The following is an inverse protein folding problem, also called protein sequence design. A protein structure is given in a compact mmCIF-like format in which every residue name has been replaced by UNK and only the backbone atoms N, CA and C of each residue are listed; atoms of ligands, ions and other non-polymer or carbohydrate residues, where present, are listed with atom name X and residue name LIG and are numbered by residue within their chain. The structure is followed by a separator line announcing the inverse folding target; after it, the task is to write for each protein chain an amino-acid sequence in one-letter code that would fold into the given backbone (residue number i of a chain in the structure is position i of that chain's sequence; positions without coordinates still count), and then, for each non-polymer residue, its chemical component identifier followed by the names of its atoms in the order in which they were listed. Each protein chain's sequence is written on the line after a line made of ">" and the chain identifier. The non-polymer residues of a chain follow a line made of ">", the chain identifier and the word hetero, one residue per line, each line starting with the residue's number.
data_IF_631306256658
#
_entry.id   IF_631306256658
#
_cell.length_a   1.000
_cell.length_b   1.000
_cell.length_c   1.000
_cell.angle_alpha   90.00
_cell.angle_beta   90.00
_cell.angle_gamma   90.00
#
_symmetry.space_group_name_H-M   'P 1'
#
loop_
_entity.id
_entity.type
_entity.pdbx_description
1 polymer ?
#
# COMPACT_ATOMS: atom_id res chain seq x y z
N UNK A 1 -28.17 -17.64 -6.71
CA UNK A 1 -26.88 -16.44 -7.43
C UNK A 1 -26.24 -15.32 -6.50
N UNK A 2 -25.16 -16.00 -5.87
CA UNK A 2 -25.06 -14.75 -4.65
C UNK A 2 -24.21 -13.53 -5.32
N UNK A 3 -25.36 -12.39 -4.97
CA UNK A 3 -24.88 -11.02 -5.24
C UNK A 3 -23.48 -10.50 -4.99
N UNK A 4 -22.81 -9.57 -5.57
CA UNK A 4 -21.82 -8.61 -5.18
C UNK A 4 -22.67 -7.85 -4.41
N UNK A 5 -22.20 -8.13 -2.76
CA UNK A 5 -22.65 -7.35 -1.57
C UNK A 5 -20.82 -6.71 -1.23
N UNK A 6 -21.25 -5.21 -1.02
CA UNK A 6 -20.06 -4.79 -0.08
C UNK A 6 -20.59 -4.96 1.59
N UNK A 7 -19.46 -5.61 2.45
CA UNK A 7 -18.13 -5.41 2.47
C UNK A 7 -17.72 -6.70 1.28
N UNK A 8 -16.92 -7.01 0.59
CA UNK A 8 -16.46 -8.63 -0.27
C UNK A 8 -15.87 -9.17 0.35
N UNK A 9 -14.63 -8.72 1.70
CA UNK A 9 -13.84 -9.76 2.45
C UNK A 9 -15.12 -10.18 3.31
N UNK A 10 -15.09 -11.17 4.29
CA UNK A 10 -15.94 -12.05 5.25
C UNK A 10 -14.66 -11.71 6.47
N UNK A 11 -14.30 -10.78 6.50
CA UNK A 11 -13.12 -10.29 7.81
C UNK A 11 -13.08 -8.81 7.79
N UNK A 12 -12.65 -7.86 8.70
CA UNK A 12 -12.65 -6.67 9.06
C UNK A 12 -11.15 -6.30 7.82
N UNK A 13 -10.51 -5.83 7.42
CA UNK A 13 -9.88 -5.63 6.52
C UNK A 13 -10.03 -4.42 6.30
N UNK A 14 -8.52 -2.74 6.20
CA UNK A 14 -8.52 -2.02 5.72
C UNK A 14 -7.50 -2.13 4.77
N UNK A 15 -7.21 -1.14 4.18
CA UNK A 15 -6.12 -0.64 2.86
C UNK A 15 -6.15 -1.44 1.97
N UNK A 16 -7.18 -1.88 1.88
CA UNK A 16 -7.44 -2.85 -0.01
C UNK A 16 -6.43 -2.47 -1.34
N UNK A 17 -5.54 -3.75 -1.32
CA UNK A 17 -4.83 -3.73 -2.56
C UNK A 17 -5.16 -4.86 -3.35
N UNK A 18 -5.81 -4.58 -4.44
CA UNK A 18 -5.99 -5.28 -5.43
C UNK A 18 -5.40 -5.66 -6.67
N UNK A 19 -4.74 -7.07 -7.09
CA UNK A 19 -3.88 -7.19 -8.21
C UNK A 19 -4.59 -8.22 -8.77
N UNK A 20 -4.30 -8.50 -10.22
CA UNK A 20 -4.76 -9.76 -10.74
C UNK A 20 -3.58 -10.45 -11.61
N UNK A 21 -3.32 -11.50 -11.30
CA UNK A 21 -2.26 -12.02 -11.92
C UNK A 21 -2.99 -13.72 -12.38
N UNK A 22 -2.55 -13.84 -13.49
CA UNK A 22 -2.76 -15.28 -14.68
C UNK A 22 -3.76 -16.07 -14.54
N UNK A 23 -5.16 -14.67 -14.51
CA UNK A 23 -6.94 -15.22 -13.94
C UNK A 23 -7.45 -15.13 -12.63
N UNK A 24 -6.51 -15.05 -11.39
CA UNK A 24 -7.14 -14.59 -10.28
C UNK A 24 -6.51 -13.22 -9.61
N UNK A 25 -7.58 -12.72 -9.26
CA UNK A 25 -7.41 -11.58 -8.04
C UNK A 25 -6.92 -11.95 -6.87
N UNK A 26 -5.73 -11.13 -6.19
CA UNK A 26 -5.12 -11.66 -4.87
C UNK A 26 -5.89 -10.15 -4.59
N UNK A 27 -6.25 -10.18 -3.19
CA UNK A 27 -6.14 -8.68 -2.39
C UNK A 27 -5.55 -8.77 -0.77
N UNK A 28 -4.53 -7.69 -1.11
CA UNK A 28 -3.97 -7.52 0.15
C UNK A 28 -4.23 -6.41 0.59
N UNK A 29 -4.66 -6.68 2.10
CA UNK A 29 -4.84 -5.29 3.56
C UNK A 29 -4.65 -5.80 4.22
N UNK A 30 -4.68 -4.56 5.66
CA UNK A 30 -4.61 -4.81 6.93
C UNK A 30 -5.10 -5.31 7.49
N UNK A 31 -5.11 -6.41 8.19
CA UNK A 31 -6.09 -7.14 9.22
C UNK A 31 -6.15 -6.47 10.49
N UNK A 32 -7.49 -5.86 10.64
CA UNK A 32 -8.16 -5.40 11.78
C UNK A 32 -8.75 -6.08 12.93
N UNK A 33 -7.53 -6.27 13.59
CA UNK A 33 -7.91 -7.67 14.79
C UNK A 33 -8.86 -6.23 16.26
N UNK A 34 -9.48 -5.52 15.87
CA UNK A 34 -10.63 -4.47 16.88
C UNK A 34 -9.67 -4.15 18.17
N UNK A 35 -8.63 -4.01 17.85
CA UNK A 35 -7.29 -3.14 18.89
C UNK A 35 -6.63 -1.96 18.59
N UNK A 36 -7.73 -1.44 17.59
CA UNK A 36 -6.93 0.26 17.38
C UNK A 36 -5.53 0.16 16.06
N UNK A 37 -5.15 0.90 16.77
CA UNK A 37 -3.71 1.41 15.92
C UNK A 37 -2.46 0.94 16.32
N UNK A 38 -2.67 -0.03 18.03
CA UNK A 38 -1.44 -0.94 18.90
C UNK A 38 -1.13 -1.72 18.11
N UNK A 39 -1.72 -2.55 17.16
CA UNK A 39 -1.45 -3.71 16.55
C UNK A 39 -2.13 -4.03 15.13
N UNK A 40 -1.72 -5.17 14.60
CA UNK A 40 -2.93 -5.52 13.43
C UNK A 40 -2.98 -6.89 13.52
N UNK A 41 -3.97 -7.78 12.68
CA UNK A 41 -3.70 -9.23 12.48
C UNK A 41 -2.65 -9.67 11.44
N UNK A 42 -2.13 -10.75 11.76
CA UNK A 42 -1.02 -11.21 10.58
C UNK A 42 -1.40 -10.85 9.11
N UNK A 43 -0.40 -11.23 8.15
CA UNK A 43 -0.53 -10.84 6.82
C UNK A 43 -0.93 -11.95 6.09
N UNK A 44 -1.94 -11.50 5.67
CA UNK A 44 -2.76 -12.90 4.76
C UNK A 44 -3.16 -12.19 3.32
N UNK A 45 -3.29 -12.87 2.51
CA UNK A 45 -3.87 -12.71 0.91
C UNK A 45 -5.05 -13.35 0.44
N UNK A 46 -5.91 -12.67 -0.31
CA UNK A 46 -7.28 -13.21 -0.25
C UNK A 46 -7.39 -13.34 -1.69
N UNK A 47 -8.07 -14.60 -1.71
CA UNK A 47 -7.90 -14.96 -3.50
C UNK A 47 -9.43 -15.10 -3.83
N UNK A 48 -9.63 -14.87 -5.09
CA UNK A 48 -10.39 -15.06 -5.85
C UNK A 48 -10.63 -14.76 -6.96
N UNK A 49 -11.64 -16.14 -8.07
CA UNK A 49 -11.12 -16.39 -9.90
C UNK A 49 -12.48 -15.20 -9.99
N UNK A 50 -13.29 -14.80 -9.47
CA UNK A 50 -14.81 -14.25 -9.64
C UNK A 50 -14.81 -12.97 -9.10
N UNK A 51 -14.35 -12.03 -8.51
CA UNK A 51 -14.75 -11.49 -7.63
C UNK A 51 -15.31 -11.10 -6.58
N UNK A 52 -15.92 -12.61 -5.93
CA UNK A 52 -16.93 -12.59 -5.68
C UNK A 52 -17.04 -13.50 -4.16
N UNK A 53 -16.20 -14.68 -4.47
CA UNK A 53 -15.68 -15.68 -3.36
C UNK A 53 -14.55 -15.46 -3.21
N UNK A 54 -13.87 -15.43 -2.17
CA UNK A 54 -12.74 -14.82 -1.72
C UNK A 54 -12.42 -16.07 -0.23
N UNK A 55 -10.98 -16.06 0.00
CA UNK A 55 -10.30 -16.88 0.71
C UNK A 55 -9.12 -17.14 0.82
N UNK A 56 -8.44 -17.30 2.58
CA UNK A 56 -7.09 -17.09 2.13
C UNK A 56 -6.48 -18.62 2.95
N UNK A 57 -5.13 -18.56 2.85
CA UNK A 57 -4.51 -19.56 3.51
C UNK A 57 -3.47 -19.06 4.34
N UNK A 58 -3.22 -19.35 5.34
CA UNK A 58 -1.72 -18.83 6.23
C UNK A 58 -1.32 -17.67 6.67
N UNK A 59 -0.17 -17.05 6.81
CA UNK A 59 0.68 -16.08 7.17
C UNK A 59 1.16 -16.22 5.66
N UNK A 60 1.48 -15.37 4.79
CA UNK A 60 2.28 -14.98 3.81
C UNK A 60 3.75 -14.70 4.39
N UNK A 61 4.01 -14.38 5.34
CA UNK A 61 5.09 -13.70 5.69
C UNK A 61 5.56 -14.52 6.92
N UNK A 62 5.95 -15.53 7.17
CA UNK A 62 6.36 -16.46 8.46
C UNK A 62 7.13 -16.79 9.35
N UNK A 63 8.15 -15.77 8.53
CA UNK A 63 9.20 -15.86 9.51
C UNK A 63 9.62 -14.74 10.28
N UNK A 64 8.49 -13.85 10.56
CA UNK A 64 8.77 -12.67 11.44
C UNK A 64 6.92 -13.32 12.24
N UNK A 65 7.55 -13.12 13.31
CA UNK A 65 6.22 -12.94 14.50
C UNK A 65 5.43 -11.39 14.79
N UNK A 66 4.50 -11.55 13.65
CA UNK A 66 3.22 -10.60 13.94
C UNK A 66 2.45 -10.26 15.05
N UNK A 67 2.75 -11.20 16.11
CA UNK A 67 2.40 -10.79 17.62
C UNK A 67 3.29 -9.79 18.09
N UNK A 68 4.15 -9.46 18.19
CA UNK A 68 4.92 -8.18 18.40
C UNK A 68 5.22 -6.83 17.31
N UNK A 69 4.72 -7.11 16.11
CA UNK A 69 4.90 -6.59 14.57
C UNK A 69 3.48 -5.85 14.04
N UNK A 70 3.77 -4.54 13.29
CA UNK A 70 2.42 -4.59 12.44
C UNK A 70 2.60 -4.65 10.97
N UNK A 71 1.27 -4.92 10.71
CA UNK A 71 1.69 -5.04 9.08
C UNK A 71 0.49 -3.94 8.57
N UNK A 72 0.71 -2.73 7.93
CA UNK A 72 -0.70 -2.11 7.48
C UNK A 72 0.10 -1.58 6.23
N UNK A 73 -1.17 -1.44 5.38
CA UNK A 73 -1.66 -0.59 4.19
C UNK A 73 -0.25 -1.12 3.06
N UNK A 74 -0.69 -3.00 2.78
CA UNK A 74 0.17 -3.16 1.25
C UNK A 74 -0.10 -2.59 0.11
N UNK A 75 0.95 -1.66 -0.41
CA UNK A 75 0.65 -1.42 -1.98
C UNK A 75 0.42 -2.02 -2.74
N UNK A 76 0.42 -1.67 -4.21
CA UNK A 76 0.35 -2.50 -5.21
C UNK A 76 1.69 -3.95 -5.23
N UNK A 77 0.61 -5.01 -5.53
CA UNK A 77 1.86 -6.18 -6.09
C UNK A 77 3.20 -5.68 -7.13
N UNK A 78 3.89 -5.58 -7.62
CA UNK A 78 4.83 -5.68 -8.61
C UNK A 78 5.07 -6.86 -8.76
N UNK A 79 5.10 -7.17 -10.53
CA UNK A 79 6.16 -8.94 -10.34
C UNK A 79 6.91 -8.53 -11.22
N UNK A 80 8.37 -9.14 -11.93
CA UNK A 80 8.88 -8.87 -12.77
C UNK A 80 9.68 -10.63 -13.00
N UNK A 81 10.30 -10.64 -14.04
CA UNK A 81 11.35 -12.12 -14.45
C UNK A 81 12.45 -11.82 -14.14
N UNK A 82 12.82 -12.27 -13.03
CA UNK A 82 14.56 -12.57 -13.19
C UNK A 82 15.50 -13.72 -12.97
N UNK A 83 15.85 -14.20 -14.06
CA UNK A 83 17.00 -15.44 -13.92
C UNK A 83 15.58 -16.20 -14.47
N UNK A 84 14.52 -16.06 -15.28
CA UNK A 84 13.73 -16.74 -15.63
C UNK A 84 12.32 -17.49 -15.31
N UNK A 85 12.28 -16.42 -13.91
CA UNK A 85 11.23 -16.68 -13.00
C UNK A 85 10.67 -15.43 -12.40
N UNK A 86 9.65 -15.72 -12.26
CA UNK A 86 8.72 -14.51 -11.39
C UNK A 86 9.11 -13.98 -10.45
N UNK A 87 9.48 -13.27 -10.08
CA UNK A 87 9.65 -12.42 -8.47
C UNK A 87 8.51 -10.90 -8.21
N UNK A 88 8.21 -11.45 -6.95
CA UNK A 88 6.79 -10.67 -6.55
C UNK A 88 7.31 -9.72 -5.65
N UNK A 89 7.01 -8.38 -5.61
CA UNK A 89 7.38 -7.31 -4.73
C UNK A 89 6.45 -6.66 -3.73
N UNK A 90 5.79 -6.67 -2.84
CA UNK A 90 5.05 -6.03 -1.93
C UNK A 90 5.59 -5.32 -1.44
N UNK A 91 5.50 -3.85 -1.12
CA UNK A 91 5.53 -3.08 -0.27
C UNK A 91 4.30 -2.74 1.13
N UNK A 92 4.72 -2.51 2.20
CA UNK A 92 3.86 -2.48 3.26
C UNK A 92 4.57 -1.52 4.56
N UNK A 93 3.86 -1.07 5.19
CA UNK A 93 4.42 -0.10 5.90
C UNK A 93 3.96 -1.25 7.43
N UNK A 94 5.70 -0.99 8.04
CA UNK A 94 5.87 -1.91 9.53
C UNK A 94 6.44 -1.27 10.77
N UNK A 95 5.98 -1.82 11.67
CA UNK A 95 6.71 -1.34 12.85
C UNK A 95 6.71 -2.53 13.42
N UNK A 96 7.58 -2.09 15.14
CA UNK A 96 7.20 -3.26 16.52
C UNK A 96 6.77 -2.70 17.26
N UNK A 97 5.81 -3.26 17.41
CA UNK A 97 4.50 -3.00 18.62
C UNK A 97 5.62 -2.70 20.25
N UNK A 98 6.33 -3.59 20.70
CA UNK A 98 7.09 -3.75 21.39
C UNK A 98 8.69 -3.45 20.91
N UNK A 99 9.99 -2.81 21.59
CA UNK A 99 10.86 -2.68 20.82
C UNK A 99 11.70 -3.29 21.90
N UNK A 100 12.61 -4.54 20.53
CA UNK A 100 13.52 -5.28 21.39
C UNK A 100 14.38 -4.96 23.07
N UNK A 101 14.70 -3.87 22.90
CA UNK A 101 15.56 -2.96 23.86
C UNK A 101 14.26 -2.13 24.72
N UNK A 102 14.08 -2.30 26.13
CA UNK A 102 12.70 -1.41 26.57
C UNK A 102 13.49 -0.09 27.10
N UNK A 103 15.47 0.03 26.81
CA UNK A 103 16.02 0.98 27.70
C UNK A 103 16.53 2.26 26.39
N UNK A 104 16.03 1.50 25.08
CA UNK A 104 16.16 2.32 24.04
C UNK A 104 14.86 3.10 24.11
N UNK A 105 14.45 4.25 23.11
CA UNK A 105 13.59 5.07 22.96
C UNK A 105 13.09 3.94 22.14
N UNK A 106 10.93 4.50 22.00
CA UNK A 106 10.06 3.41 21.20
C UNK A 106 10.65 3.15 19.98
N UNK A 107 9.69 1.85 19.50
CA UNK A 107 10.61 1.85 18.45
C UNK A 107 10.25 2.07 17.32
N UNK A 108 10.77 2.34 16.02
CA UNK A 108 10.60 2.92 15.23
C UNK A 108 9.26 3.21 14.70
N UNK A 109 8.98 4.82 14.38
CA UNK A 109 8.14 4.88 13.65
C UNK A 109 7.30 4.68 12.57
N UNK A 110 6.16 3.83 12.00
CA UNK A 110 5.94 2.97 10.68
C UNK A 110 6.83 3.78 10.14
N UNK A 111 7.16 2.63 8.91
CA UNK A 111 8.00 2.91 7.77
C UNK A 111 7.74 2.04 6.71
N UNK A 112 8.28 2.19 5.75
CA UNK A 112 7.51 1.17 4.53
C UNK A 112 8.82 0.48 3.69
N UNK A 113 8.40 -0.87 4.08
CA UNK A 113 9.61 -2.26 3.38
C UNK A 113 8.85 -2.86 2.51
N UNK A 114 10.09 -3.33 1.84
CA UNK A 114 9.96 -4.42 0.28
C UNK A 114 9.89 -5.43 0.77
N UNK A 115 8.90 -6.34 0.74
CA UNK A 115 9.37 -7.97 0.58
C UNK A 115 9.33 -8.55 -0.32
N UNK A 116 10.23 -9.93 -0.94
CA UNK A 116 10.01 -10.42 -1.97
C UNK A 116 9.21 -11.88 -1.82
N UNK A 117 9.04 -12.65 -2.69
CA UNK A 117 9.05 -13.93 -3.56
C UNK A 117 8.80 -14.43 -4.53
N UNK A 118 8.87 -15.73 -4.25
CA UNK A 118 8.41 -16.59 -5.91
C UNK A 118 7.23 -16.62 -6.45
N UNK A 119 6.32 -16.56 -5.43
CA UNK A 119 4.18 -16.54 -5.29
C UNK A 119 3.67 -15.46 -5.25
N UNK A 120 2.70 -14.74 -5.40
CA UNK A 120 2.28 -14.12 -4.75
C UNK A 120 1.48 -14.29 -3.58
N UNK A 121 1.63 -15.17 -3.31
CA UNK A 121 0.89 -16.33 -1.89
C UNK A 121 2.10 -15.79 -0.88
N UNK A 122 3.50 -15.43 -0.89
CA UNK A 122 4.90 -16.15 -0.58
C UNK A 122 5.37 -17.24 -1.08
N UNK A 123 5.64 -17.87 0.31
CA UNK A 123 6.47 -17.22 1.35
C UNK A 123 7.63 -15.67 1.36
N UNK A 124 7.11 -14.46 1.93
CA UNK A 124 7.74 -13.67 2.06
C UNK A 124 8.84 -13.13 2.39
N UNK A 125 9.74 -12.88 1.91
CA UNK A 125 11.40 -12.19 3.43
C UNK A 125 11.03 -10.71 2.66
N UNK A 126 12.03 -10.23 3.42
CA UNK A 126 12.44 -8.71 3.42
C UNK A 126 13.58 -8.77 2.65
N UNK A 127 13.11 -7.70 1.27
CA UNK A 127 14.12 -8.02 0.41
C UNK A 127 15.39 -6.83 0.32
N UNK A 128 14.97 -6.35 1.51
CA UNK A 128 16.51 -5.35 1.71
C UNK A 128 17.06 -5.50 3.15
N UNK A 129 17.48 -6.62 3.44
CA UNK A 129 18.01 -6.90 5.17
C UNK A 129 17.39 -8.28 5.54
N UNK A 130 17.01 -8.19 6.66
CA UNK A 130 16.51 -9.28 7.20
C UNK A 130 15.14 -9.20 7.77
N UNK A 131 14.39 -10.20 8.43
CA UNK A 131 13.21 -10.17 8.48
C UNK A 131 12.84 -9.54 9.90
N UNK A 132 13.09 -8.08 10.55
CA UNK A 132 13.03 -7.70 11.19
C UNK A 132 12.87 -5.64 10.92
N UNK A 133 11.83 -5.11 11.79
CA UNK A 133 11.81 -4.05 11.91
C UNK A 133 12.07 -2.70 12.79
N UNK A 134 12.73 -3.10 13.87
CA UNK A 134 13.35 -1.98 14.67
C UNK A 134 14.69 -2.42 15.16
N UNK A 135 15.38 -1.58 15.08
CA UNK A 135 16.78 -1.42 15.89
C UNK A 135 18.13 -1.55 15.17
N UNK A 136 18.86 -1.42 15.83
CA UNK A 136 20.23 -1.35 14.52
C UNK A 136 20.43 -2.21 13.36
N UNK A 137 19.91 -3.67 13.59
CA UNK A 137 20.14 -4.85 12.29
C UNK A 137 18.86 -4.83 12.03
N UNK A 138 17.60 -3.50 11.48
CA UNK A 138 16.80 -3.91 10.76
C UNK A 138 17.01 -3.72 9.57
N UNK A 139 15.75 -4.84 8.48
CA UNK A 139 15.62 -3.93 7.46
C UNK A 139 15.86 -2.78 6.90
N UNK A 140 16.39 -2.66 5.65
CA UNK A 140 16.29 -1.05 5.24
C UNK A 140 15.11 -0.35 4.53
N UNK A 141 14.16 0.11 5.29
CA UNK A 141 13.12 0.89 4.46
C UNK A 141 13.03 1.41 3.53
N UNK A 142 12.45 0.93 2.45
CA UNK A 142 12.51 2.15 1.50
C UNK A 142 11.77 3.44 1.52
N UNK A 143 10.88 4.16 2.38
CA UNK A 143 10.24 5.38 2.69
C UNK A 143 10.44 5.47 4.33
N UNK A 144 10.85 6.24 4.67
CA UNK A 144 10.63 6.94 6.50
C UNK A 144 9.16 7.31 6.69
N UNK A 145 8.16 6.29 6.25
CA UNK A 145 7.01 6.87 6.20
C UNK A 145 6.15 5.81 5.44
N UNK A 146 4.75 5.77 5.89
CA UNK A 146 3.62 4.77 5.55
C UNK A 146 3.28 4.95 4.09
N UNK A 147 2.65 4.18 3.32
CA UNK A 147 1.58 4.06 2.82
C UNK A 147 2.30 4.30 1.32
N UNK A 148 3.33 3.16 1.31
CA UNK A 148 4.29 3.55 0.05
C UNK A 148 3.07 2.55 -0.68
N UNK A 149 2.46 3.03 -2.25
CA UNK A 149 2.24 2.67 -3.10
C UNK A 149 3.10 2.40 -4.29
N UNK A 150 3.21 1.54 -5.06
CA UNK A 150 4.60 1.38 -6.42
C UNK A 150 3.65 1.30 -7.56
N UNK A 151 4.21 2.05 -8.85
CA UNK A 151 3.25 2.04 -9.69
C UNK A 151 4.82 1.60 -10.96
N UNK A 152 4.53 1.19 -12.15
CA UNK A 152 5.18 0.90 -13.02
C UNK A 152 5.17 1.36 -13.89
N UNK A 153 5.55 2.20 -15.00
CA UNK A 153 5.20 3.08 -16.46
C UNK A 153 5.59 2.20 -17.42
N UNK A 154 4.88 1.95 -18.56
CA UNK A 154 4.49 1.38 -20.15
C UNK A 154 6.42 1.36 -20.54
N UNK A 155 7.19 2.52 -20.21
CA UNK A 155 8.70 2.50 -20.11
C UNK A 155 9.84 1.75 -19.09
N UNK A 156 8.50 1.05 -17.99
CA UNK A 156 9.69 0.62 -17.35
C UNK A 156 10.33 0.97 -16.13
N UNK A 157 9.72 2.34 -15.68
CA UNK A 157 10.09 3.41 -14.81
C UNK A 157 9.38 3.35 -13.34
N UNK A 158 10.12 3.22 -12.43
CA UNK A 158 9.17 2.39 -11.38
C UNK A 158 8.87 4.53 -11.08
N UNK A 159 7.79 4.39 -10.13
CA UNK A 159 7.70 5.52 -9.15
C UNK A 159 6.76 5.04 -8.12
N UNK A 160 6.48 5.55 -6.74
CA UNK A 160 6.34 5.11 -6.21
C UNK A 160 5.52 6.36 -4.83
N UNK A 161 4.39 6.18 -4.81
CA UNK A 161 3.78 7.49 -3.96
C UNK A 161 3.34 7.14 -2.66
N UNK A 162 3.12 8.10 -1.72
CA UNK A 162 2.87 7.97 -0.08
C UNK A 162 2.62 9.22 0.38
N UNK A 163 2.23 8.71 1.61
CA UNK A 163 1.81 9.70 2.83
C UNK A 163 1.89 10.99 2.42
N UNK A 164 0.93 12.11 2.68
CA UNK A 164 1.35 13.60 2.54
C UNK A 164 1.83 13.94 0.84
N UNK A 165 0.74 13.10 -0.06
CA UNK A 165 1.08 12.80 -1.44
C UNK A 165 2.17 13.20 -2.15
N UNK A 166 3.27 12.58 -1.58
CA UNK A 166 4.56 12.65 -2.03
C UNK A 166 4.96 11.30 -3.22
N UNK A 167 5.47 11.89 -4.15
CA UNK A 167 5.77 11.06 -5.18
C UNK A 167 7.51 10.93 -5.58
N UNK A 168 8.04 10.10 -5.75
CA UNK A 168 9.28 9.56 -6.38
C UNK A 168 9.61 8.80 -7.28
N UNK A 169 10.59 8.56 -8.22
CA UNK A 169 11.12 7.39 -9.12
C UNK A 169 11.49 6.94 -8.25
N UNK A 170 11.34 5.04 -8.80
CA UNK A 170 12.14 4.05 -7.66
C UNK A 170 13.28 4.07 -8.82
N UNK A 171 14.26 3.82 -8.00
CA UNK A 171 15.76 2.78 -9.26
C UNK A 171 15.34 1.15 -9.37
N UNK A 172 16.16 1.42 -10.37
CA UNK A 172 16.02 -0.06 -10.67
C UNK A 172 16.25 -0.92 -10.30
N UNK A 173 16.75 -1.30 -8.78
CA UNK A 173 16.24 -2.72 -8.06
C UNK A 173 14.94 -2.57 -7.84
N UNK A 174 13.69 -1.41 -7.44
CA UNK A 174 12.64 -1.65 -7.01
C UNK A 174 12.67 -1.45 -5.16
N UNK A 175 14.53 -1.27 -4.99
CA UNK A 175 14.39 -0.99 -3.60
C UNK A 175 14.76 0.36 -2.70
N UNK A 176 14.99 0.74 -3.63
CA UNK A 176 15.24 2.37 -3.02
C UNK A 176 14.43 3.45 -3.96
N UNK A 177 14.66 4.66 -3.66
CA UNK A 177 14.22 5.65 -4.37
C UNK A 177 14.88 6.52 -4.66
N UNK A 178 15.01 7.54 -6.22
CA UNK A 178 15.87 9.02 -6.49
C UNK A 178 15.23 9.72 -6.08
N UNK A 179 16.02 10.50 -4.74
CA UNK A 179 15.48 11.23 -4.05
C UNK A 179 15.72 12.62 -4.03
N UNK A 180 16.32 12.89 -5.20
CA UNK A 180 16.49 13.97 -6.42
C UNK A 180 15.05 14.70 -6.94
N UNK A 181 14.36 12.93 -7.47
CA UNK A 181 13.45 13.32 -8.22
C UNK A 181 11.89 13.49 -7.22
N UNK A 182 12.10 13.76 -5.48
CA UNK A 182 10.93 13.76 -4.83
C UNK A 182 10.31 14.86 -5.16
N UNK A 183 8.94 14.82 -5.03
CA UNK A 183 8.05 16.05 -5.54
C UNK A 183 6.61 15.61 -4.68
N UNK A 184 6.28 16.56 -4.21
CA UNK A 184 4.86 16.77 -3.15
C UNK A 184 3.85 17.84 -4.56
N UNK A 185 2.77 16.82 -4.50
CA UNK A 185 1.97 16.85 -5.01
C UNK A 185 1.11 17.98 -4.76
N UNK A 186 0.96 19.35 -5.44
CA UNK A 186 0.08 20.37 -5.33
C UNK A 186 -1.40 19.80 -4.95
N UNK A 187 -2.02 19.67 -3.94
CA UNK A 187 -3.30 19.62 -4.03
C UNK A 187 -4.30 20.75 -3.89
N UNK A 188 -6.02 20.46 -3.69
CA UNK A 188 -6.76 22.27 -4.09
C UNK A 188 -6.55 22.18 -2.32
N UNK A 189 -6.35 21.68 -1.30
CA UNK A 189 -6.57 21.60 0.02
C UNK A 189 -5.22 21.66 0.88
N UNK A 190 -4.64 22.35 0.25
CA UNK A 190 -3.07 22.66 0.32
C UNK A 190 -2.04 21.72 0.52
N UNK A 191 -1.40 21.79 2.36
CA UNK A 191 -0.87 20.89 3.03
C UNK A 191 -1.80 19.72 4.08
N UNK A 192 -3.10 19.45 3.65
CA UNK A 192 -4.01 19.06 4.48
C UNK A 192 -3.35 17.20 4.44
N UNK A 193 -3.75 16.76 5.75
CA UNK A 193 -2.80 15.32 5.99
C UNK A 193 -4.00 14.32 4.72
N UNK A 194 -3.22 13.87 4.14
CA UNK A 194 -3.12 12.94 3.20
C UNK A 194 -2.57 11.50 3.30
N UNK A 195 -3.31 10.56 2.98
CA UNK A 195 -2.54 9.54 2.99
C UNK A 195 -3.12 8.37 1.67
N UNK A 196 -3.05 6.81 2.00
CA UNK A 196 -3.12 6.16 0.74
C UNK A 196 -3.26 5.84 -0.38
N UNK A 197 -1.91 6.94 -0.63
CA UNK A 197 -1.80 7.09 -2.39
C UNK A 197 -2.01 6.34 -3.35
N UNK A 198 -2.57 6.54 -4.57
CA UNK A 198 -2.46 5.44 -5.52
C UNK A 198 -2.46 5.91 -6.67
N UNK A 199 -1.59 5.87 -8.02
CA UNK A 199 -1.19 5.90 -8.86
C UNK A 199 -1.59 4.57 -10.06
N UNK A 200 -2.30 5.16 -10.82
CA UNK A 200 -2.76 4.41 -12.42
C UNK A 200 -2.57 5.24 -13.48
N UNK A 201 -3.01 4.68 -14.59
CA UNK A 201 -2.63 5.05 -16.01
C UNK A 201 -4.01 4.60 -16.60
N UNK A 202 -4.43 5.44 -17.68
CA UNK A 202 -5.30 5.53 -18.22
C UNK A 202 -5.28 5.96 -19.63
N UNK A 203 -5.57 5.91 -20.55
CA UNK A 203 -5.26 6.52 -22.08
C UNK A 203 -4.75 7.61 -22.02
N UNK A 204 -3.24 6.88 -21.73
CA UNK A 204 -1.71 8.20 -21.50
C UNK A 204 -2.06 9.24 -20.82
N UNK A 205 -3.00 9.58 -19.39
CA UNK A 205 -3.21 10.33 -18.46
C UNK A 205 -2.68 9.49 -17.39
N UNK A 206 -2.11 10.34 -16.31
CA UNK A 206 -1.60 9.69 -14.97
C UNK A 206 -2.83 9.93 -13.97
N UNK A 207 -3.21 9.65 -13.08
CA UNK A 207 -3.99 9.45 -11.80
C UNK A 207 -3.74 9.26 -10.86
N UNK A 208 -3.20 10.35 -9.58
CA UNK A 208 -2.58 9.92 -8.55
C UNK A 208 -3.87 10.59 -7.99
N UNK A 209 -4.66 9.31 -7.20
CA UNK A 209 -5.84 9.41 -5.69
C UNK A 209 -5.04 9.46 -4.89
N UNK A 210 -5.70 10.24 -3.82
CA UNK A 210 -5.06 10.89 -2.52
C UNK A 210 -6.13 10.71 -1.39
N UNK A 211 -6.38 10.14 0.02
CA UNK A 211 -6.87 10.60 1.04
C UNK A 211 -7.11 11.85 1.01
N UNK A 212 -8.12 12.25 1.92
CA UNK A 212 -8.68 13.50 2.23
C UNK A 212 -9.49 13.34 3.80
N UNK A 213 -9.44 13.86 4.80
CA UNK A 213 -9.97 13.81 5.75
C UNK A 213 -9.53 12.63 7.05
N UNK A 214 -10.51 12.22 8.05
CA UNK A 214 -10.09 10.52 8.03
C UNK A 214 -11.58 10.11 8.80
N UNK A 215 -11.63 9.19 9.55
CA UNK A 215 -12.62 8.35 10.32
C UNK A 215 -14.26 8.48 9.18
N UNK A 216 -14.94 8.84 9.88
CA UNK A 216 -16.20 8.45 9.27
C UNK A 216 -16.37 9.80 7.77
N UNK A 217 -15.80 10.84 7.82
CA UNK A 217 -15.68 11.70 7.21
C UNK A 217 -14.37 11.50 5.82
N UNK A 218 -14.12 10.82 6.02
CA UNK A 218 -12.62 10.16 4.81
C UNK A 218 -13.64 10.26 3.33
N UNK A 219 -12.19 10.34 2.64
CA UNK A 219 -12.59 10.98 1.17
C UNK A 219 -11.35 10.10 0.10
N UNK A 220 -11.59 10.09 -1.12
CA UNK A 220 -10.87 10.10 -2.01
C UNK A 220 -11.04 11.49 -3.08
N UNK A 221 -10.03 11.97 -3.32
CA UNK A 221 -9.88 12.97 -4.57
C UNK A 221 -8.42 12.35 -5.21
N UNK A 222 -8.62 12.91 -6.38
CA UNK A 222 -7.62 12.79 -7.59
C UNK A 222 -6.94 14.07 -8.05
N UNK A 223 -5.86 14.07 -8.48
CA UNK A 223 -5.10 14.69 -9.75
C UNK A 223 -4.83 13.83 -11.38
N UNK A 224 -4.56 14.97 -12.18
CA UNK A 224 -4.10 14.18 -13.51
C UNK A 224 -2.94 14.87 -13.65
N UNK A 225 -2.43 14.05 -15.28
CA UNK A 225 -1.23 14.87 -15.19
C UNK A 225 -1.06 13.99 -16.28
N UNK A 226 -0.77 14.65 -17.79
CA UNK A 226 -0.67 14.13 -19.46
C UNK A 226 0.61 13.68 -19.58
N UNK A 227 1.92 14.28 -18.74
CA UNK A 227 3.07 14.40 -19.20
C UNK A 227 4.27 12.94 -18.25
N UNK A 228 3.86 13.19 -17.07
CA UNK A 228 4.58 12.32 -16.22
C UNK A 228 3.74 11.68 -15.30
N UNK A 229 3.81 10.76 -13.79
CA UNK A 229 3.80 10.82 -12.26
C UNK A 229 3.94 11.80 -11.45
N UNK A 230 5.33 12.81 -11.83
CA UNK A 230 5.66 14.06 -11.44
C UNK A 230 5.32 14.85 -11.94
N UNK A 231 3.91 15.00 -12.46
CA UNK A 231 3.41 16.48 -13.61
C UNK A 231 3.87 16.53 -14.72
N UNK A 232 3.75 18.10 -14.84
CA UNK A 232 3.15 18.82 -14.11
C UNK A 232 1.06 18.19 -14.33
N UNK A 233 0.63 19.07 -12.91
CA UNK A 233 -0.32 18.87 -12.89
C UNK A 233 -1.98 19.09 -13.37
N UNK A 234 -2.92 18.63 -13.33
CA UNK A 234 -4.35 19.21 -13.70
C UNK A 234 -5.51 18.90 -13.04
N UNK A 235 -5.92 19.78 -12.20
CA UNK A 235 -7.17 19.73 -11.77
C UNK A 235 -8.06 20.12 -11.89
N UNK A 236 -9.17 19.58 -11.91
CA UNK A 236 -10.91 19.67 -12.22
C UNK A 236 -11.51 20.03 -11.55
N UNK A 237 -12.90 20.89 -12.08
CA UNK A 237 -13.49 21.66 -10.74
C UNK A 237 -13.89 20.80 -9.92
N UNK A 238 -14.54 19.32 -9.77
CA UNK A 238 -14.96 18.23 -8.80
C UNK A 238 -14.04 17.51 -8.80
N UNK A 239 -12.76 17.31 -7.67
CA UNK A 239 -11.93 16.62 -7.23
C UNK A 239 -12.32 15.24 -6.70
N UNK A 240 -13.26 15.34 -6.14
CA UNK A 240 -13.57 14.60 -4.98
C UNK A 240 -14.44 13.53 -5.98
N UNK A 241 -14.21 11.83 -5.63
CA UNK A 241 -14.59 10.76 -6.38
C UNK A 241 -15.49 9.93 -5.24
N UNK A 242 -14.92 10.11 -4.11
CA UNK A 242 -15.80 8.84 -2.97
C UNK A 242 -16.12 10.06 -1.83
N UNK A 243 -16.92 10.10 -1.25
CA UNK A 243 -17.31 10.32 0.26
C UNK A 243 -18.48 9.96 1.26
N UNK A 244 -18.44 9.95 2.24
CA UNK A 244 -19.83 9.37 2.91
C UNK A 244 -21.23 9.65 2.16
N UNK A 245 -21.71 8.43 2.04
CA UNK A 245 -23.34 8.45 1.29
C UNK A 245 -23.81 7.63 2.85
N UNK A 246 -24.55 9.29 3.32
CA UNK A 246 -25.59 8.70 4.46
C UNK A 246 -27.20 7.79 4.44
N UNK A 247 -27.38 8.00 3.31
CA UNK A 247 -28.38 7.29 2.87
C UNK A 247 -28.45 5.94 2.62
N UNK A 248 -27.15 5.46 2.08
CA UNK A 248 -26.79 3.91 2.13
C UNK A 248 -25.99 3.56 3.08
N UNK A 249 -25.63 4.58 4.56
CA UNK A 249 -25.48 4.34 5.42
C UNK A 249 -24.07 3.84 5.22
N UNK A 250 -23.20 4.16 4.34
CA UNK A 250 -21.68 4.23 4.04
C UNK A 250 -21.15 5.22 4.58
N UNK A 251 -20.01 5.11 5.46
CA UNK A 251 -19.18 6.26 5.85
C UNK A 251 -17.44 6.09 5.85
N UNK A 252 -17.31 7.14 5.63
CA UNK A 252 -15.50 7.09 5.14
C UNK A 252 -14.66 6.45 4.19
N UNK A 253 -15.68 6.30 3.05
CA UNK A 253 -15.51 5.88 1.94
C UNK A 253 -13.60 6.30 1.33
N UNK A 254 -12.29 5.56 1.97
CA UNK A 254 -11.38 6.13 1.72
C UNK A 254 -10.43 4.73 1.56
#
# INVERSE_FOLDING_TARGET
>A
MKTRRNPIIPDTIADPSVVEFDGIYYLYGTTDIGMGLGTSGPPVVWKSKDFVNWSFQGCIFPDVDWSISKFWAPGRMLRRMENGKYKYYLYFSASEVEGEDKELPKPDPEQTFVAVADSPEGPFVTANGPNKFSGFNKATPILDTIDGDPFVDDDGVGYIGWRYHQVAKMNQDWLSIDKDTVFQIPIKQGDAYSEGSWIFKRNNIYYYMYTLSGHANYKYAYVMSKESPLGPYIWVEEDVIATTDFEKGIWGPG
#
